data_IF_093406175800
#
_entry.id   IF_093406175800
#
_cell.length_a   1.000
_cell.length_b   1.000
_cell.length_c   1.000
_cell.angle_alpha   90.00
_cell.angle_beta   90.00
_cell.angle_gamma   90.00
#
_symmetry.space_group_name_H-M   'P 1'
#
loop_
_entity.id
_entity.type
_entity.pdbx_description
1 polymer ?
#
# COMPACT_ATOMS: atom_id res chain seq x y z
N UNK A 1 24.60 -4.25 2.58
CA UNK A 1 24.98 -5.65 2.46
C UNK A 1 23.19 -6.44 2.62
N UNK A 2 23.14 -7.20 2.27
CA UNK A 2 21.78 -8.13 2.42
C UNK A 2 21.07 -7.84 3.51
N UNK A 3 19.96 -7.97 4.21
CA UNK A 3 19.76 -8.28 5.11
C UNK A 3 18.42 -8.86 5.33
N UNK A 4 18.40 -10.04 5.65
CA UNK A 4 17.10 -10.96 5.37
C UNK A 4 16.01 -10.52 6.38
N UNK A 5 16.56 -10.58 7.21
CA UNK A 5 15.45 -10.58 8.67
C UNK A 5 14.69 -8.95 8.09
N UNK A 6 15.22 -7.86 7.83
CA UNK A 6 14.60 -6.46 7.26
C UNK A 6 13.46 -6.90 6.10
N UNK A 7 14.19 -8.07 5.31
CA UNK A 7 13.16 -8.23 3.99
C UNK A 7 11.91 -8.75 4.61
N UNK A 8 12.46 -9.99 5.33
CA UNK A 8 10.81 -10.30 6.03
C UNK A 8 10.33 -9.16 6.66
N UNK A 9 10.77 -8.71 7.71
CA UNK A 9 9.86 -7.62 7.99
C UNK A 9 8.83 -6.81 7.05
N UNK A 10 9.67 -6.61 6.07
CA UNK A 10 8.70 -5.64 4.98
C UNK A 10 7.83 -6.65 4.46
N UNK A 11 8.10 -7.45 4.02
CA UNK A 11 7.34 -8.70 3.86
C UNK A 11 5.75 -8.55 4.31
N UNK A 12 5.93 -8.80 5.67
CA UNK A 12 4.98 -8.41 6.70
C UNK A 12 3.89 -7.51 6.05
N UNK A 13 4.54 -6.34 6.45
CA UNK A 13 3.61 -5.28 6.04
C UNK A 13 2.61 -5.98 4.65
N UNK A 14 2.95 -6.74 3.63
CA UNK A 14 2.37 -6.75 2.55
C UNK A 14 1.13 -8.31 3.47
N UNK A 15 1.71 -8.74 3.70
CA UNK A 15 0.77 -9.50 4.49
C UNK A 15 -0.56 -9.35 5.32
N UNK A 16 -0.33 -7.94 5.99
CA UNK A 16 -1.16 -7.59 6.89
C UNK A 16 -2.18 -6.85 5.53
N UNK A 17 -1.98 -6.34 4.29
CA UNK A 17 -3.27 -6.16 3.09
C UNK A 17 -3.28 -7.18 2.95
N UNK A 18 -2.99 -8.53 2.38
CA UNK A 18 -3.27 -9.70 2.33
C UNK A 18 -4.18 -10.18 3.42
N UNK A 19 -4.23 -9.80 3.88
CA UNK A 19 -4.87 -10.78 5.24
C UNK A 19 -5.96 -9.85 6.15
N UNK A 20 -5.45 -9.07 6.42
CA UNK A 20 -6.71 -7.79 6.48
C UNK A 20 -6.25 -8.03 8.48
N UNK A 21 -4.77 -8.48 8.92
CA UNK A 21 -4.81 -8.82 10.33
C UNK A 21 -3.75 -7.43 10.93
N UNK A 22 -4.86 -6.83 11.30
CA UNK A 22 -3.72 -5.73 12.04
C UNK A 22 -2.74 -5.80 13.31
N UNK A 23 -3.01 -7.04 14.00
CA UNK A 23 -2.03 -7.04 15.01
C UNK A 23 -0.22 -7.36 14.29
N UNK A 24 -0.58 -7.54 13.42
CA UNK A 24 0.88 -7.86 11.70
C UNK A 24 1.33 -6.12 11.88
N UNK A 25 0.82 -5.61 12.04
CA UNK A 25 1.25 -3.58 11.86
C UNK A 25 2.02 -3.29 13.42
N UNK A 26 1.10 -4.00 14.55
CA UNK A 26 1.50 -3.69 15.75
C UNK A 26 2.99 -4.67 15.98
N UNK A 27 3.30 -5.55 15.43
CA UNK A 27 4.46 -6.27 15.36
C UNK A 27 5.77 -5.50 14.73
N UNK A 28 5.54 -4.32 13.16
CA UNK A 28 6.47 -4.20 12.46
C UNK A 28 6.71 -3.19 12.41
N UNK A 29 5.07 -1.73 12.84
CA UNK A 29 5.41 -0.56 13.21
C UNK A 29 6.05 0.04 14.39
N UNK A 30 7.09 0.76 14.14
CA UNK A 30 7.63 1.84 14.95
C UNK A 30 6.40 2.83 15.23
N UNK A 31 6.33 3.04 17.15
CA UNK A 31 5.52 3.71 16.88
C UNK A 31 5.35 5.36 16.53
N UNK A 32 6.54 5.97 16.09
CA UNK A 32 6.59 6.94 15.36
C UNK A 32 7.25 6.62 13.53
N UNK A 33 6.65 5.94 13.43
CA UNK A 33 7.14 5.36 12.15
C UNK A 33 6.25 6.77 10.88
N UNK A 34 6.92 6.82 9.74
CA UNK A 34 6.59 7.77 9.04
C UNK A 34 6.28 6.99 7.43
N UNK A 35 4.86 7.57 7.21
CA UNK A 35 4.42 6.47 5.81
C UNK A 35 4.08 7.77 4.62
N UNK A 36 4.88 7.75 3.68
CA UNK A 36 4.86 8.86 2.76
C UNK A 36 4.19 8.05 1.21
N UNK A 37 3.20 8.60 1.30
CA UNK A 37 2.60 8.04 -0.19
C UNK A 37 1.70 8.89 -1.24
N UNK A 38 1.76 8.70 -2.74
CA UNK A 38 1.05 9.53 -3.30
C UNK A 38 -0.30 9.79 -2.88
N UNK A 39 -0.88 8.85 -2.47
CA UNK A 39 -2.64 9.17 -2.68
C UNK A 39 -3.36 9.63 -1.47
N UNK A 40 -2.34 9.67 -0.45
CA UNK A 40 -2.68 10.54 0.93
C UNK A 40 -2.07 11.90 0.99
N UNK A 41 -3.44 12.83 1.22
CA UNK A 41 -3.10 14.09 1.25
C UNK A 41 -1.70 14.67 2.65
N UNK A 42 -1.75 14.04 3.50
CA UNK A 42 -0.42 13.84 4.84
C UNK A 42 0.18 12.42 5.21
N UNK A 43 1.01 12.57 5.49
CA UNK A 43 1.57 11.67 5.31
C UNK A 43 1.31 10.66 7.08
N UNK A 44 1.28 9.24 6.43
CA UNK A 44 0.34 8.29 8.17
C UNK A 44 1.10 8.14 9.03
N UNK A 45 1.18 7.89 9.91
CA UNK A 45 1.91 8.04 10.96
C UNK A 45 1.67 6.64 11.94
N UNK A 46 2.74 6.40 12.59
CA UNK A 46 2.47 5.34 13.72
C UNK A 46 2.14 3.68 13.57
N UNK A 47 1.77 2.55 13.97
CA UNK A 47 0.64 1.98 13.31
C UNK A 47 -0.79 2.47 13.74
N UNK A 48 -1.23 2.96 13.89
CA UNK A 48 -2.84 3.43 13.74
C UNK A 48 -2.64 4.45 12.34
N UNK A 49 -1.86 4.79 11.58
CA UNK A 49 -2.16 5.36 10.78
C UNK A 49 -1.95 4.42 9.61
N UNK A 50 -0.88 3.33 9.68
CA UNK A 50 -0.76 2.50 8.65
C UNK A 50 -1.91 1.27 8.75
N UNK A 51 -2.54 1.23 9.74
CA UNK A 51 -4.17 0.18 10.17
C UNK A 51 -5.07 0.97 9.64
N UNK A 52 -5.39 2.29 9.24
CA UNK A 52 -5.96 2.96 8.40
C UNK A 52 -6.04 2.58 7.32
N UNK A 53 -5.06 2.76 6.30
CA UNK A 53 -4.59 2.70 5.07
C UNK A 53 -4.94 0.89 4.98
N UNK A 54 -4.47 -0.02 5.44
CA UNK A 54 -5.45 -0.94 4.98
C UNK A 54 -6.78 -1.29 5.06
N UNK A 55 -7.07 -0.56 5.77
CA UNK A 55 -8.56 -0.74 6.28
C UNK A 55 -9.32 -0.01 4.98
N UNK A 56 -8.42 1.28 4.76
CA UNK A 56 -9.45 1.55 3.45
C UNK A 56 -9.37 1.07 2.55
N UNK A 57 -8.12 0.84 2.33
CA UNK A 57 -8.19 -0.30 0.52
C UNK A 57 -8.94 -1.59 1.29
N UNK A 58 -8.74 -2.51 2.15
CA UNK A 58 -9.44 -3.52 2.29
C UNK A 58 -11.19 -2.88 2.09
N UNK A 59 -11.41 -2.20 2.57
CA UNK A 59 -12.66 -1.89 2.47
C UNK A 59 -13.59 -1.62 0.96
N UNK A 60 -12.35 -0.52 0.51
CA UNK A 60 -12.95 -0.09 -1.00
C UNK A 60 -12.51 -1.88 -2.34
N UNK A 61 -11.57 -2.73 -1.84
CA UNK A 61 -10.91 -3.83 -2.35
C UNK A 61 -11.38 -4.99 -1.60
N UNK A 62 -12.22 -5.62 -1.24
CA UNK A 62 -12.38 -6.46 0.00
C UNK A 62 -11.37 -7.72 -0.88
N UNK A 63 -11.27 -7.98 -1.91
CA UNK A 63 -10.32 -9.16 -2.61
C UNK A 63 -8.76 -8.32 -3.21
N UNK A 64 -8.79 -7.72 -2.65
CA UNK A 64 -7.07 -7.39 -2.92
C UNK A 64 -6.32 -7.93 -2.24
N UNK A 65 -5.76 -7.89 -3.75
CA UNK A 65 -4.14 -9.00 -3.43
C UNK A 65 -2.61 -8.87 -3.97
N UNK A 66 -1.76 -8.58 -3.08
CA UNK A 66 -0.40 -7.76 -3.18
C UNK A 66 0.67 -9.39 -4.03
N UNK A 67 1.18 -8.99 -4.49
CA UNK A 67 1.90 -10.27 -4.95
C UNK A 67 3.59 -9.05 -5.05
N UNK A 68 4.66 -9.63 -3.95
CA UNK A 68 5.78 -9.02 -4.07
C UNK A 68 7.05 -9.81 -5.14
N UNK A 69 7.02 -8.90 -6.26
CA UNK A 69 7.63 -9.31 -7.56
C UNK A 69 9.25 -9.19 -7.26
N UNK A 70 10.00 -8.48 -6.86
CA UNK A 70 11.27 -8.49 -6.17
C UNK A 70 11.39 -7.91 -4.83
N UNK A 71 12.49 -8.03 -3.92
CA UNK A 71 12.23 -7.42 -2.62
C UNK A 71 14.11 -7.77 -2.11
N UNK A 72 14.67 -6.58 -1.98
CA UNK A 72 16.11 -6.88 -2.06
C UNK A 72 16.31 -5.20 -0.79
N UNK A 73 17.92 -5.96 -0.01
CA UNK A 73 17.83 -4.85 1.27
C UNK A 73 19.51 -4.32 0.61
N UNK A 74 19.60 -3.29 1.41
CA UNK A 74 20.87 -3.12 2.18
C UNK A 74 20.80 -2.16 3.28
N UNK A 75 21.46 -3.54 4.32
CA UNK A 75 21.36 -2.29 5.87
C UNK A 75 19.86 -2.38 6.34
N UNK A 76 19.92 -0.80 6.29
CA UNK A 76 18.05 -1.06 7.17
C UNK A 76 16.99 -0.95 5.84
N UNK A 77 17.93 -0.71 4.82
CA UNK A 77 16.45 -0.09 3.72
C UNK A 77 16.44 -1.47 2.83
N UNK A 78 14.91 -1.74 2.61
CA UNK A 78 14.37 -2.74 2.08
C UNK A 78 13.85 -2.14 1.12
N UNK A 79 13.52 -2.54 -0.40
CA UNK A 79 13.12 -2.50 -1.51
C UNK A 79 12.05 -3.52 -2.21
N UNK A 80 11.08 -2.81 -2.24
CA UNK A 80 9.81 -3.79 -2.67
C UNK A 80 9.26 -3.32 -3.80
N UNK A 81 9.48 -4.28 -4.96
CA UNK A 81 8.47 -4.32 -5.95
C UNK A 81 7.51 -5.11 -6.14
N UNK A 82 6.20 -4.56 -6.15
CA UNK A 82 5.08 -5.31 -5.70
C UNK A 82 3.96 -5.10 -7.07
N UNK A 83 3.28 -5.99 -6.92
CA UNK A 83 1.77 -5.34 -8.10
C UNK A 83 0.48 -5.92 -7.30
N UNK A 84 -0.55 -5.62 -7.48
CA UNK A 84 -1.60 -5.92 -6.82
C UNK A 84 -3.13 -6.32 -7.98
N UNK A 85 -4.00 -6.88 -7.40
CA UNK A 85 -5.17 -7.21 -8.07
C UNK A 85 -6.57 -7.03 -7.38
N UNK A 86 -7.54 -6.47 -7.85
CA UNK A 86 -8.62 -6.01 -6.99
C UNK A 86 -9.84 -5.75 -7.30
N UNK A 87 -10.95 -6.05 -6.83
CA UNK A 87 -12.37 -5.65 -7.42
C UNK A 87 -12.63 -4.43 -6.48
N UNK A 88 -13.21 -3.36 -7.13
CA UNK A 88 -13.62 -2.46 -6.45
C UNK A 88 -15.44 -2.81 -6.09
N UNK A 89 -15.35 -2.98 -4.90
CA UNK A 89 -17.04 -3.59 -4.56
C UNK A 89 -17.22 -2.34 -3.01
N UNK A 90 -15.93 -2.49 -2.82
CA UNK A 90 -16.51 -0.79 -1.82
C UNK A 90 -16.35 0.58 -2.20
N UNK A 91 -16.78 1.13 -1.21
CA UNK A 91 -16.34 2.66 -1.27
C UNK A 91 -14.94 2.94 -0.82
N UNK A 92 -14.54 3.97 -1.93
CA UNK A 92 -13.05 4.53 -2.31
C UNK A 92 -13.09 6.08 -1.89
N UNK A 93 -12.96 6.82 -0.79
CA UNK A 93 -12.54 7.71 -0.41
C UNK A 93 -14.08 8.58 -0.95
N UNK A 94 -15.32 7.97 -0.88
CA UNK A 94 -16.08 9.04 -1.40
C UNK A 94 -16.63 8.26 -2.61
N UNK A 95 -16.27 8.11 -3.74
CA UNK A 95 -16.18 6.70 -4.67
C UNK A 95 -17.05 5.58 -4.67
N UNK A 96 -18.06 5.69 -5.14
CA UNK A 96 -19.02 4.63 -4.96
C UNK A 96 -18.61 3.38 -5.42
N UNK A 97 -18.87 1.90 -5.07
CA UNK A 97 -17.99 0.76 -5.94
C UNK A 97 -18.76 0.59 -7.35
N UNK A 98 -17.77 0.07 -7.84
CA UNK A 98 -17.60 0.53 -9.32
C UNK A 98 -17.92 -0.77 -9.99
N UNK A 99 -17.58 -1.92 -9.33
CA UNK A 99 -17.53 -3.47 -9.35
C UNK A 99 -16.23 -3.65 -10.31
N UNK A 100 -15.45 -2.51 -10.96
CA UNK A 100 -14.97 -2.70 -11.57
C UNK A 100 -13.44 -3.73 -11.05
N UNK A 101 -12.59 -4.67 -12.24
CA UNK A 101 -11.32 -5.09 -11.78
C UNK A 101 -10.20 -4.38 -11.83
N UNK A 102 -9.23 -4.42 -11.28
CA UNK A 102 -8.19 -3.46 -11.11
C UNK A 102 -7.19 -4.05 -11.17
N UNK A 103 -5.78 -3.73 -11.63
CA UNK A 103 -4.53 -4.02 -11.30
C UNK A 103 -3.43 -2.79 -11.41
N UNK A 104 -2.33 -2.64 -10.05
CA UNK A 104 -1.53 -1.57 -10.22
C UNK A 104 -0.12 -2.36 -9.69
N UNK A 105 0.71 -1.84 -9.35
CA UNK A 105 2.21 -1.65 -9.15
C UNK A 105 2.63 -0.78 -9.11
N UNK A 106 3.87 -1.06 -7.97
CA UNK A 106 4.67 -0.12 -7.60
C UNK A 106 5.65 -0.53 -6.62
N UNK A 107 6.35 0.46 -5.90
CA UNK A 107 7.64 0.34 -5.36
C UNK A 107 7.66 0.80 -4.23
N UNK A 108 8.29 0.03 -3.14
CA UNK A 108 8.19 0.54 -1.41
C UNK A 108 9.49 0.37 -1.11
N UNK A 109 9.78 1.45 -0.53
CA UNK A 109 11.63 1.65 0.32
C UNK A 109 10.62 1.64 1.62
N UNK A 110 11.45 0.83 2.66
CA UNK A 110 10.97 1.19 3.92
C UNK A 110 12.57 1.03 4.91
N UNK A 111 12.56 1.63 5.67
CA UNK A 111 13.70 2.09 6.50
C UNK A 111 13.24 0.65 7.71
N UNK A 112 14.01 0.48 8.22
CA UNK A 112 14.09 -1.06 9.39
C UNK A 112 14.79 -0.94 10.34
N UNK A 113 14.47 -0.43 11.57
CA UNK A 113 15.44 -0.77 12.95
C UNK A 113 14.93 -1.10 13.85
N UNK A 114 15.77 -2.14 14.20
CA UNK A 114 15.22 -3.22 15.43
C UNK A 114 14.19 -4.00 15.06
N UNK A 115 13.90 -4.19 13.98
CA UNK A 115 12.87 -5.29 13.40
C UNK A 115 11.58 -4.41 13.50
N UNK A 116 11.24 -3.05 13.44
CA UNK A 116 10.34 -2.21 13.08
C UNK A 116 10.48 -1.14 11.71
N UNK A 117 9.16 -0.95 11.18
CA UNK A 117 9.94 0.13 9.91
C UNK A 117 9.51 1.58 10.82
N UNK A 118 10.70 2.20 10.87
CA UNK A 118 10.41 3.67 10.73
C UNK A 118 10.22 4.64 10.39
N UNK A 119 10.24 4.23 8.63
CA UNK A 119 10.05 5.01 7.61
C UNK A 119 9.90 4.56 6.52
N UNK A 120 8.89 5.04 5.75
CA UNK A 120 8.01 4.45 4.36
C UNK A 120 8.35 5.20 3.12
N UNK A 121 8.51 5.04 2.01
CA UNK A 121 8.37 5.50 0.61
C UNK A 121 8.11 5.08 0.05
N UNK A 122 6.81 5.52 -0.64
CA UNK A 122 5.63 4.57 -1.84
C UNK A 122 5.24 5.31 -3.13
N UNK A 123 5.73 4.72 -3.92
CA UNK A 123 5.56 5.13 -5.37
C UNK A 123 4.74 4.29 -6.01
N UNK A 124 3.58 4.49 -6.33
CA UNK A 124 2.63 3.90 -7.43
C UNK A 124 2.01 4.77 -8.30
N UNK A 125 1.11 4.32 -9.22
CA UNK A 125 0.18 4.98 -10.11
C UNK A 125 -1.11 5.26 -9.86
N UNK A 126 -0.93 5.77 -8.89
CA UNK A 126 -2.23 5.91 -8.45
C UNK A 126 -3.26 6.77 -9.43
N UNK A 127 -2.45 7.86 -10.68
CA UNK A 127 -3.70 7.99 -11.78
C UNK A 127 -4.06 6.61 -12.51
N UNK A 128 -3.52 6.03 -12.83
CA UNK A 128 -3.85 4.77 -13.58
C UNK A 128 -4.76 3.79 -12.77
N UNK A 129 -4.89 3.89 -11.24
CA UNK A 129 -5.93 3.31 -10.61
C UNK A 129 -7.17 4.02 -11.11
N UNK A 130 -7.14 5.20 -10.90
CA UNK A 130 -8.69 6.16 -10.85
C UNK A 130 -9.01 6.23 -12.18
N UNK A 131 -8.29 5.95 -13.17
CA UNK A 131 -8.90 6.05 -14.67
C UNK A 131 -9.07 4.59 -14.76
N UNK A 132 -8.39 3.22 -14.34
CA UNK A 132 -9.34 2.15 -14.44
C UNK A 132 -10.62 2.15 -13.98
N UNK A 133 -11.05 2.90 -12.44
CA UNK A 133 -12.00 3.38 -11.96
C UNK A 133 -13.64 4.14 -12.98
N UNK A 134 -12.51 4.83 -13.75
CA UNK A 134 -13.10 5.79 -15.09
C UNK A 134 -13.56 7.00 -14.10
N UNK A 135 -12.82 7.60 -13.30
CA UNK A 135 -12.74 8.91 -12.77
C UNK A 135 -11.53 9.94 -14.17
N UNK A 136 -10.78 9.29 -14.18
CA UNK A 136 -10.55 10.24 -15.40
C UNK A 136 -11.25 10.17 -16.55
N UNK A 137 -11.70 9.25 -16.54
CA UNK A 137 -12.68 9.05 -18.13
C UNK A 137 -14.14 9.58 -17.97
N UNK A 138 -14.33 9.66 -16.91
CA UNK A 138 -15.87 11.22 -16.58
C UNK A 138 -15.23 12.14 -16.55
N UNK A 139 -13.85 12.61 -16.40
CA UNK A 139 -13.96 14.61 -16.16
C UNK A 139 -13.40 14.18 -17.93
N UNK A 140 -13.08 13.69 -18.79
CA UNK A 140 -12.56 13.99 -19.97
C UNK A 140 -13.63 13.55 -20.63
N UNK A 141 -14.69 12.74 -20.89
CA UNK A 141 -16.04 12.28 -21.35
C UNK A 141 -16.32 13.83 -22.02
N UNK A 142 -16.56 14.78 -21.25
CA UNK A 142 -17.10 16.07 -21.97
C UNK A 142 -16.92 16.79 -22.40
N UNK A 143 -15.34 16.64 -22.87
CA UNK A 143 -14.91 17.38 -23.66
C UNK A 143 -15.10 17.17 -25.29
N UNK A 144 -15.85 15.79 -25.54
CA UNK A 144 -15.90 15.78 -26.73
C UNK A 144 -17.11 16.05 -27.38
#
# INVERSE_FOLDING_TARGET
MANERNEAVARRGFDAFNTGDLSIVDEMTAEDAVNHDPAQPDDARGPEGFKQIVQLYRGAFPDLTFTIDECFSDGDLVCTRWSTTATHDGDLMGLPATGRHVTGSGITIDKIIDGKVVESWNQWDNAGLMQQLGVGEAAAAPAG
#
